data_IF_996286975364
#
_entry.id   IF_996286975364
#
_cell.length_a   1.000
_cell.length_b   1.000
_cell.length_c   1.000
_cell.angle_alpha   90.00
_cell.angle_beta   90.00
_cell.angle_gamma   90.00
#
_symmetry.space_group_name_H-M   'P 1'
#
loop_
_entity.id
_entity.type
_entity.pdbx_description
1 polymer ?
#
# COMPACT_ATOMS: atom_id res chain seq x y z
N UNK A 1 -7.17 19.89 1.83
CA UNK A 1 -6.45 19.77 3.58
C UNK A 1 -6.82 18.25 3.75
N UNK A 2 -5.76 17.43 3.52
CA UNK A 2 -6.05 16.13 4.32
C UNK A 2 -5.28 16.24 5.63
N UNK A 3 -5.80 15.70 6.73
CA UNK A 3 -4.88 15.07 8.05
C UNK A 3 -4.31 13.75 8.00
N UNK A 4 -3.37 13.69 7.19
CA UNK A 4 -2.06 12.12 7.14
C UNK A 4 -2.38 11.86 8.87
N UNK A 5 -2.67 10.92 9.55
CA UNK A 5 -2.10 10.88 10.98
C UNK A 5 -1.65 9.65 10.76
N UNK A 6 -0.21 10.08 10.66
CA UNK A 6 1.01 9.29 10.87
C UNK A 6 1.10 8.62 12.54
N UNK A 7 0.56 7.35 12.63
CA UNK A 7 0.69 6.46 13.99
C UNK A 7 2.57 5.85 13.97
N UNK A 8 3.28 6.79 14.39
CA UNK A 8 4.35 6.09 14.37
C UNK A 8 4.43 4.28 15.36
N UNK A 9 4.44 3.25 14.36
CA UNK A 9 4.71 2.49 15.43
C UNK A 9 5.90 1.96 15.73
N UNK A 10 6.30 1.76 17.05
CA UNK A 10 7.38 0.93 17.51
C UNK A 10 7.72 -0.17 17.48
N UNK A 11 8.47 -0.17 16.73
CA UNK A 11 9.30 -1.97 16.39
C UNK A 11 9.45 -2.11 18.46
N UNK A 12 8.99 -3.11 18.76
CA UNK A 12 9.34 -3.79 20.28
C UNK A 12 9.51 -5.21 19.90
N UNK A 13 10.33 -5.92 19.26
CA UNK A 13 10.92 -7.17 19.69
C UNK A 13 10.96 -7.62 21.26
N UNK A 14 11.10 -9.27 21.30
CA UNK A 14 10.66 -9.87 22.07
C UNK A 14 11.05 -9.45 23.86
N UNK A 15 10.36 -9.74 24.48
CA UNK A 15 10.13 -9.46 26.01
C UNK A 15 8.75 -10.00 27.36
N UNK A 16 8.37 -11.37 27.07
CA UNK A 16 7.56 -12.15 27.66
C UNK A 16 8.17 -11.97 29.04
N UNK A 17 7.90 -11.31 29.93
CA UNK A 17 7.18 -11.02 31.48
C UNK A 17 6.64 -10.11 31.91
N UNK A 18 5.62 -10.53 32.69
CA UNK A 18 4.02 -9.96 32.72
C UNK A 18 4.52 -8.89 33.80
N UNK A 19 3.76 -7.42 32.86
CA UNK A 19 3.40 -6.38 33.76
C UNK A 19 2.00 -5.84 33.70
N UNK A 20 1.38 -6.14 34.75
CA UNK A 20 -0.51 -5.37 34.87
C UNK A 20 0.17 -3.92 34.67
N UNK A 21 0.42 -3.39 33.38
CA UNK A 21 -0.07 -1.91 33.86
C UNK A 21 -1.45 -1.16 33.38
N UNK A 22 -1.67 -1.15 34.89
CA UNK A 22 -3.12 -0.43 34.56
C UNK A 22 -2.45 0.67 33.97
N UNK A 23 -3.51 1.26 33.47
CA UNK A 23 -3.10 2.21 32.41
C UNK A 23 -4.58 3.57 33.09
N UNK A 24 -4.09 4.22 33.82
CA UNK A 24 -4.75 5.08 34.10
C UNK A 24 -5.25 6.09 33.05
N UNK A 25 -6.69 5.93 32.57
CA UNK A 25 -7.25 7.01 31.78
C UNK A 25 -7.71 8.12 32.84
N UNK A 26 -6.91 9.46 32.41
CA UNK A 26 -7.40 10.80 32.71
C UNK A 26 -8.70 10.61 32.56
N UNK A 27 -9.65 10.97 33.28
CA UNK A 27 -11.01 11.06 32.88
C UNK A 27 -11.07 12.77 32.99
N UNK A 28 -11.12 13.57 32.01
CA UNK A 28 -11.28 15.06 31.96
C UNK A 28 -12.56 15.56 31.58
N UNK A 29 -13.01 15.64 32.67
CA UNK A 29 -14.93 15.90 32.51
C UNK A 29 -14.73 17.55 32.95
N UNK A 30 -15.59 18.43 31.86
CA UNK A 30 -16.03 19.41 31.85
C UNK A 30 -15.29 20.60 32.47
N UNK A 31 -16.13 22.12 32.07
CA UNK A 31 -16.89 22.51 31.88
C UNK A 31 -16.89 23.96 31.50
N UNK A 32 -17.52 24.50 30.27
CA UNK A 32 -18.13 25.83 30.62
C UNK A 32 -17.54 27.47 30.84
N UNK A 33 -17.89 28.47 30.13
CA UNK A 33 -18.42 29.85 30.31
C UNK A 33 -17.39 30.71 30.87
N UNK A 34 -16.34 31.22 30.45
CA UNK A 34 -15.80 32.65 30.68
C UNK A 34 -15.86 33.41 29.12
N UNK A 35 -16.43 34.64 29.18
CA UNK A 35 -16.74 36.09 28.84
C UNK A 35 -15.37 36.67 29.30
N UNK A 36 -14.04 36.50 28.59
CA UNK A 36 -12.93 37.96 28.62
C UNK A 36 -12.73 38.29 27.31
N UNK A 37 -13.23 40.16 27.24
CA UNK A 37 -13.02 41.04 26.30
C UNK A 37 -11.41 41.36 26.28
N UNK A 38 -10.55 41.00 25.34
CA UNK A 38 -8.98 41.50 25.68
C UNK A 38 -8.30 41.54 24.59
N UNK A 39 -9.27 42.62 23.91
CA UNK A 39 -7.69 42.95 22.42
C UNK A 39 -6.49 43.75 23.05
N UNK A 40 -5.58 43.38 22.19
CA UNK A 40 -4.57 44.62 22.00
C UNK A 40 -3.96 43.80 20.91
N UNK A 41 -4.08 44.56 19.96
CA UNK A 41 -3.30 45.60 19.12
C UNK A 41 -1.69 45.47 18.38
N UNK A 42 -1.55 45.56 17.31
CA UNK A 42 -0.65 44.76 17.07
C UNK A 42 0.57 45.94 16.31
N UNK A 43 1.92 45.41 16.37
CA UNK A 43 2.99 45.81 15.97
C UNK A 43 3.93 45.15 16.09
N UNK A 44 5.34 44.93 15.24
CA UNK A 44 5.83 45.30 13.54
C UNK A 44 6.33 44.48 12.98
N UNK A 45 6.06 44.22 11.34
CA UNK A 45 7.26 43.85 10.70
C UNK A 45 8.60 43.63 10.92
N UNK A 46 9.25 42.78 10.42
CA UNK A 46 10.60 42.87 10.17
C UNK A 46 10.32 41.62 9.50
N UNK A 47 10.77 42.75 8.11
CA UNK A 47 11.91 42.21 6.85
C UNK A 47 13.45 41.96 7.52
N UNK A 48 13.71 40.82 6.86
CA UNK A 48 15.04 41.00 6.13
C UNK A 48 15.63 40.41 4.67
N UNK A 49 15.54 41.64 3.71
CA UNK A 49 16.44 41.26 2.53
C UNK A 49 17.50 40.73 2.64
N UNK A 50 18.13 39.22 1.98
CA UNK A 50 18.81 39.75 0.90
C UNK A 50 19.19 38.62 0.25
N UNK A 51 19.20 38.93 -1.63
CA UNK A 51 19.51 37.83 -2.72
C UNK A 51 21.09 37.21 -2.06
N UNK A 52 21.37 36.08 -2.52
CA UNK A 52 21.65 36.50 -4.28
C UNK A 52 21.65 35.50 -5.33
N UNK A 53 21.81 36.26 -6.48
CA UNK A 53 21.51 35.32 -7.45
C UNK A 53 23.17 34.93 -7.84
N UNK A 54 23.04 33.42 -8.64
CA UNK A 54 24.48 32.73 -9.67
C UNK A 54 23.77 31.70 -10.36
N UNK A 55 23.16 31.90 -11.79
CA UNK A 55 23.68 31.74 -12.63
C UNK A 55 24.15 30.23 -12.92
N UNK A 56 24.51 29.84 -13.95
CA UNK A 56 25.06 28.52 -14.54
C UNK A 56 24.02 28.28 -15.54
N UNK A 57 24.99 28.77 -16.47
CA UNK A 57 24.51 28.38 -18.39
C UNK A 57 25.53 27.35 -18.67
N UNK A 58 25.20 25.88 -19.19
CA UNK A 58 25.09 24.90 -19.90
C UNK A 58 24.57 24.32 -21.14
N UNK A 59 25.09 24.67 -22.17
CA UNK A 59 24.70 24.74 -23.61
C UNK A 59 25.25 22.87 -24.32
N UNK A 60 24.19 22.18 -24.72
CA UNK A 60 24.70 21.85 -26.29
C UNK A 60 25.13 20.55 -25.86
N UNK A 61 24.90 19.53 -27.01
CA UNK A 61 24.39 19.33 -28.32
C UNK A 61 23.49 18.72 -28.50
N UNK A 62 22.88 18.25 -29.82
CA UNK A 62 22.75 17.07 -31.25
C UNK A 62 21.08 16.78 -30.75
N UNK A 63 20.60 16.79 -31.78
CA UNK A 63 20.30 16.86 -33.10
C UNK A 63 20.68 15.67 -34.24
N UNK A 64 19.64 15.07 -33.95
CA UNK A 64 19.25 14.36 -35.30
C UNK A 64 17.92 13.24 -35.28
N UNK A 65 17.34 13.56 -36.73
CA UNK A 65 16.19 13.03 -37.08
C UNK A 65 16.04 11.52 -36.48
N UNK A 66 14.41 11.18 -36.84
CA UNK A 66 14.28 9.66 -36.46
C UNK A 66 14.77 8.62 -37.63
N UNK A 67 15.66 7.72 -37.83
CA UNK A 67 15.06 7.12 -38.44
C UNK A 67 14.26 6.00 -39.43
N UNK A 68 13.84 5.92 -40.64
CA UNK A 68 12.98 5.28 -41.24
C UNK A 68 12.85 4.48 -40.71
N UNK A 69 11.84 3.00 -40.56
CA UNK A 69 11.53 1.75 -40.58
C UNK A 69 11.61 1.03 -41.54
N UNK A 70 12.45 -0.11 -41.94
CA UNK A 70 12.52 -0.87 -42.84
C UNK A 70 11.17 -1.76 -42.76
N UNK A 71 10.59 -1.87 -44.69
CA UNK A 71 9.32 -2.54 -44.48
C UNK A 71 9.51 -4.27 -43.95
N UNK A 72 7.99 -4.57 -43.74
CA UNK A 72 8.40 -6.40 -43.52
C UNK A 72 8.47 -7.42 -44.44
N UNK A 73 9.37 -8.13 -44.10
CA UNK A 73 9.15 -9.13 -45.40
C UNK A 73 9.18 -10.43 -44.87
N UNK A 74 7.54 -10.76 -46.07
CA UNK A 74 7.12 -11.74 -45.41
C UNK A 74 7.90 -13.05 -45.89
N UNK A 75 8.49 -14.11 -45.13
CA UNK A 75 8.77 -15.35 -45.42
C UNK A 75 6.91 -16.05 -45.63
N UNK A 76 6.66 -16.46 -46.85
CA UNK A 76 6.09 -17.65 -47.54
C UNK A 76 6.42 -18.50 -47.17
N UNK A 77 5.67 -19.53 -46.03
CA UNK A 77 5.56 -20.97 -45.57
C UNK A 77 4.37 -21.29 -45.87
N UNK A 78 3.78 -21.87 -46.39
CA UNK A 78 2.70 -23.26 -46.78
C UNK A 78 1.92 -23.41 -45.20
N UNK A 79 0.93 -23.60 -45.91
CA UNK A 79 -0.29 -24.58 -44.77
C UNK A 79 0.56 -25.85 -44.21
N UNK A 80 0.63 -26.60 -43.02
CA UNK A 80 0.68 -27.73 -42.49
C UNK A 80 -0.66 -28.44 -42.33
N UNK A 81 -1.18 -29.38 -42.61
CA UNK A 81 -2.35 -30.02 -42.22
C UNK A 81 -3.39 -29.82 -41.21
N UNK A 82 -4.52 -29.72 -41.47
CA UNK A 82 -5.57 -29.71 -40.04
C UNK A 82 -5.74 -31.17 -39.42
N UNK A 83 -4.67 -31.23 -38.63
CA UNK A 83 -5.13 -32.01 -37.49
C UNK A 83 -6.16 -31.60 -36.52
N UNK A 84 -7.42 -32.44 -36.91
CA UNK A 84 -8.43 -32.38 -35.60
C UNK A 84 -8.00 -33.05 -34.67
N UNK A 85 -7.00 -32.35 -34.03
CA UNK A 85 -7.01 -32.39 -32.38
C UNK A 85 -7.87 -32.30 -31.53
N UNK A 86 -9.31 -32.97 -30.76
CA UNK A 86 -9.97 -32.61 -30.29
C UNK A 86 -9.05 -32.73 -29.04
N UNK A 87 -8.54 -31.52 -28.58
CA UNK A 87 -8.02 -31.42 -27.23
C UNK A 87 -9.41 -31.67 -26.02
N UNK A 88 -9.50 -32.23 -25.07
CA UNK A 88 -10.60 -32.25 -23.95
C UNK A 88 -10.79 -31.17 -23.22
N UNK A 89 -11.60 -30.45 -23.27
CA UNK A 89 -11.88 -29.25 -22.79
C UNK A 89 -11.22 -28.97 -20.94
N UNK A 90 -10.53 -28.21 -20.84
CA UNK A 90 -9.80 -27.74 -20.45
C UNK A 90 -10.57 -27.17 -19.35
N UNK A 91 -10.36 -27.96 -18.07
CA UNK A 91 -11.70 -27.22 -16.90
C UNK A 91 -11.83 -25.60 -16.87
N UNK A 92 -12.45 -25.33 -16.78
CA UNK A 92 -12.59 -23.85 -17.28
C UNK A 92 -12.14 -22.99 -16.11
N UNK A 93 -11.34 -22.12 -16.61
CA UNK A 93 -10.93 -20.83 -15.72
C UNK A 93 -11.79 -20.35 -14.91
N UNK A 94 -11.46 -20.45 -13.43
CA UNK A 94 -12.64 -20.01 -12.50
C UNK A 94 -12.00 -18.44 -12.69
N UNK A 95 -13.29 -17.93 -12.43
CA UNK A 95 -12.90 -16.08 -12.36
C UNK A 95 -12.34 -16.14 -11.37
N UNK A 96 -11.53 -14.90 -10.99
CA UNK A 96 -10.62 -14.79 -9.79
C UNK A 96 -11.62 -14.42 -8.74
N UNK A 97 -11.27 -15.70 -7.56
CA UNK A 97 -12.35 -15.68 -6.52
C UNK A 97 -12.49 -14.61 -5.57
N UNK A 98 -13.67 -14.49 -5.32
CA UNK A 98 -13.76 -12.81 -4.37
C UNK A 98 -14.03 -14.20 -3.02
N UNK A 99 -13.21 -14.33 -2.20
CA UNK A 99 -13.26 -14.83 -1.37
C UNK A 99 -14.64 -14.08 0.25
N UNK A 100 -15.80 -14.31 -0.28
CA UNK A 100 -16.62 -13.87 0.30
C UNK A 100 -16.26 -14.16 2.23
N UNK A 101 -15.99 -13.03 2.97
CA UNK A 101 -16.01 -12.72 3.88
C UNK A 101 -17.01 -12.58 5.24
N UNK A 102 -16.94 -13.23 5.98
CA UNK A 102 -17.81 -13.67 7.21
C UNK A 102 -18.88 -12.41 7.42
N UNK A 103 -19.91 -12.64 7.47
CA UNK A 103 -21.23 -12.07 7.46
C UNK A 103 -21.63 -10.92 8.17
N UNK A 104 -21.12 -9.22 7.23
CA UNK A 104 -20.92 -7.88 7.67
C UNK A 104 -19.34 -7.69 7.69
N UNK A 105 -18.75 -8.40 7.34
CA UNK A 105 -17.43 -7.73 6.66
C UNK A 105 -17.10 -7.22 5.40
N UNK A 106 -16.38 -6.61 5.35
CA UNK A 106 -16.05 -5.55 3.86
C UNK A 106 -15.56 -6.50 3.39
N UNK A 107 -15.97 -6.25 1.66
CA UNK A 107 -15.25 -7.64 0.96
C UNK A 107 -14.03 -7.48 0.42
N UNK A 108 -12.92 -8.29 -0.05
CA UNK A 108 -11.64 -8.12 -0.78
C UNK A 108 -12.27 -8.38 -2.03
N UNK A 109 -11.14 -8.15 -2.78
CA UNK A 109 -10.68 -8.18 -4.24
C UNK A 109 -9.59 -8.89 -4.46
N UNK A 110 -9.75 -9.61 -5.53
CA UNK A 110 -8.09 -10.08 -6.20
C UNK A 110 -7.82 -9.59 -7.22
N UNK A 111 -6.27 -8.66 -6.61
CA UNK A 111 -5.68 -7.85 -7.40
C UNK A 111 -5.19 -8.35 -8.71
N UNK A 112 -5.44 -6.83 -9.57
CA UNK A 112 -5.34 -7.55 -11.37
C UNK A 112 -3.88 -6.37 -11.51
N UNK A 113 -3.07 -6.99 -12.17
CA UNK A 113 -1.93 -5.94 -12.54
C UNK A 113 -2.47 -4.40 -13.25
N UNK A 114 -2.15 -3.34 -12.75
CA UNK A 114 -2.35 -1.88 -12.62
C UNK A 114 -3.41 -1.38 -12.00
N UNK A 115 -4.05 -2.55 -11.89
CA UNK A 115 -5.89 -1.75 -11.48
C UNK A 115 -5.50 -0.77 -9.87
N UNK A 116 -5.60 0.01 -9.70
CA UNK A 116 -5.80 0.75 -8.21
C UNK A 116 -6.60 0.47 -7.40
N UNK A 117 -6.00 -0.29 -6.30
CA UNK A 117 -6.77 -0.65 -5.20
C UNK A 117 -6.31 -0.39 -3.33
N UNK A 118 -7.13 -0.92 -2.95
CA UNK A 118 -6.79 -0.16 -1.48
C UNK A 118 -5.98 -1.35 -0.74
N UNK A 119 -4.87 -1.48 -0.16
CA UNK A 119 -4.14 -2.42 0.71
C UNK A 119 -4.05 -2.44 1.79
N UNK A 120 -4.94 -3.01 2.70
CA UNK A 120 -4.18 -3.68 4.35
C UNK A 120 -3.22 -4.28 4.53
N UNK A 121 -1.93 -4.06 4.97
CA UNK A 121 -1.06 -4.37 5.45
C UNK A 121 -0.90 -5.24 6.97
N UNK A 122 -1.29 -6.45 6.81
CA UNK A 122 -1.13 -7.05 8.34
C UNK A 122 0.12 -7.43 9.18
N UNK A 123 1.15 -7.78 8.22
CA UNK A 123 2.68 -7.14 9.20
C UNK A 123 3.15 -7.33 7.79
N UNK A 124 4.44 -6.31 8.15
CA UNK A 124 5.67 -6.17 6.99
C UNK A 124 7.02 -6.57 7.51
N UNK A 125 7.43 -7.54 7.44
CA UNK A 125 8.76 -7.74 7.73
C UNK A 125 10.19 -7.50 6.47
N UNK A 126 11.29 -7.26 7.05
CA UNK A 126 12.70 -7.38 5.79
C UNK A 126 12.03 -8.65 4.96
N UNK A 127 12.63 -9.01 3.71
CA UNK A 127 12.53 -9.93 2.80
C UNK A 127 13.24 -11.19 3.00
N UNK A 128 13.00 -12.41 3.03
CA UNK A 128 13.98 -13.35 3.93
C UNK A 128 14.22 -13.73 5.49
N UNK A 129 13.91 -12.30 6.16
CA UNK A 129 13.87 -12.47 8.12
C UNK A 129 12.00 -12.95 8.23
N UNK A 130 12.22 -13.77 9.39
CA UNK A 130 10.75 -13.32 10.04
C UNK A 130 9.68 -13.59 9.35
N UNK A 131 9.35 -14.84 8.84
CA UNK A 131 8.99 -15.75 7.86
C UNK A 131 7.36 -16.22 8.98
N UNK A 132 7.98 -16.79 10.06
CA UNK A 132 6.89 -17.11 10.58
C UNK A 132 6.03 -15.98 11.31
N UNK A 133 6.23 -14.71 11.08
CA UNK A 133 4.99 -13.39 11.52
C UNK A 133 4.34 -13.23 10.15
N UNK A 134 4.88 -13.25 9.10
CA UNK A 134 4.03 -13.25 8.29
C UNK A 134 2.51 -14.31 8.05
N UNK A 135 3.05 -15.55 8.23
CA UNK A 135 2.37 -16.72 8.41
C UNK A 135 1.40 -16.58 9.61
N UNK A 136 1.89 -15.62 10.59
CA UNK A 136 0.73 -15.68 12.30
C UNK A 136 -0.16 -14.90 11.65
N UNK A 137 0.18 -13.59 10.93
CA UNK A 137 -0.95 -12.98 10.03
C UNK A 137 -1.33 -13.37 9.27
N UNK A 138 -1.26 -14.05 8.38
CA UNK A 138 -2.54 -14.64 7.59
C UNK A 138 -2.94 -15.65 7.88
N UNK A 139 -3.00 -16.61 8.89
CA UNK A 139 -3.64 -17.29 9.41
C UNK A 139 -4.28 -16.24 11.02
N UNK A 140 -4.00 -15.24 11.42
CA UNK A 140 -4.91 -14.35 12.24
C UNK A 140 -6.03 -13.94 10.91
N UNK A 141 -5.54 -13.35 9.45
CA UNK A 141 -6.68 -12.91 9.14
C UNK A 141 -7.72 -14.75 8.33
N UNK A 142 -6.79 -15.38 8.40
CA UNK A 142 -8.05 -16.75 7.90
C UNK A 142 -8.65 -17.12 9.32
N UNK A 143 -8.54 -16.60 10.45
CA UNK A 143 -9.34 -17.09 11.66
C UNK A 143 -11.20 -16.14 11.69
N UNK A 144 -10.76 -15.09 10.49
CA UNK A 144 -12.44 -13.98 10.46
C UNK A 144 -12.47 -13.89 9.25
N UNK A 145 -12.49 -15.41 7.95
CA UNK A 145 -12.34 -15.47 6.89
C UNK A 145 -12.19 -14.61 5.98
N UNK A 146 -10.85 -13.92 5.77
CA UNK A 146 -9.86 -13.51 4.95
C UNK A 146 -8.83 -14.18 4.83
N UNK A 147 -8.49 -14.57 2.99
CA UNK A 147 -6.78 -14.97 2.62
C UNK A 147 -5.99 -14.03 2.19
N UNK A 148 -5.55 -13.88 3.32
CA UNK A 148 -4.33 -12.74 2.94
C UNK A 148 -3.18 -13.10 2.19
N UNK A 149 -2.59 -12.58 1.65
CA UNK A 149 -1.37 -12.64 0.71
C UNK A 149 0.05 -12.39 0.88
N UNK A 150 1.00 -13.10 1.16
CA UNK A 150 2.05 -12.79 1.13
C UNK A 150 2.87 -11.85 -0.42
N UNK A 151 3.25 -10.72 0.04
CA UNK A 151 3.33 -9.89 -1.36
C UNK A 151 4.53 -9.07 -1.47
N UNK A 152 5.65 -8.64 -2.16
CA UNK A 152 6.57 -8.10 -2.06
C UNK A 152 6.31 -6.79 -1.93
N UNK A 153 6.63 -5.57 -1.48
CA UNK A 153 6.26 -4.15 -1.55
C UNK A 153 6.70 -3.90 -2.72
N UNK A 154 7.46 -4.13 -3.06
CA UNK A 154 8.40 -4.19 -4.59
C UNK A 154 7.12 -3.90 -5.35
N UNK A 155 6.51 -5.12 -5.66
CA UNK A 155 5.32 -5.60 -6.50
C UNK A 155 3.86 -4.37 -6.07
N UNK A 156 3.82 -3.59 -5.21
CA UNK A 156 3.04 -2.67 -5.03
C UNK A 156 3.17 -1.20 -5.13
N UNK A 157 2.73 -0.53 -6.43
CA UNK A 157 3.51 0.62 -6.52
C UNK A 157 3.14 1.73 -5.36
N UNK A 158 3.94 2.12 -4.82
CA UNK A 158 3.16 3.62 -3.77
C UNK A 158 3.49 2.73 -2.31
N UNK A 159 3.13 1.39 -1.84
CA UNK A 159 3.62 1.08 -0.81
C UNK A 159 4.75 1.27 0.20
N UNK A 160 5.68 1.24 -0.56
CA UNK A 160 6.64 1.67 0.38
C UNK A 160 6.92 3.34 1.18
N UNK A 161 7.04 4.16 -0.03
CA UNK A 161 6.32 5.23 0.56
C UNK A 161 5.25 5.77 1.15
N UNK A 162 3.88 5.19 1.45
CA UNK A 162 3.32 5.42 1.93
C UNK A 162 3.39 4.71 3.70
N UNK A 163 3.64 3.89 3.80
CA UNK A 163 4.23 2.91 4.63
C UNK A 163 5.66 3.75 5.22
N UNK A 164 6.55 4.18 4.32
CA UNK A 164 7.53 4.74 5.36
C UNK A 164 8.57 4.00 4.98
N UNK A 165 9.27 3.16 4.63
CA UNK A 165 9.99 1.98 4.42
C UNK A 165 11.14 2.43 4.26
N UNK A 166 12.16 2.11 4.44
CA UNK A 166 13.60 2.07 4.21
C UNK A 166 13.56 1.65 2.39
N UNK A 167 14.10 2.55 1.70
CA UNK A 167 14.48 2.72 0.24
C UNK A 167 15.45 1.24 -0.04
N UNK A 168 16.55 1.24 1.24
CA UNK A 168 17.82 0.81 1.13
C UNK A 168 17.75 -1.29 1.48
N UNK A 169 16.21 -1.65 1.75
CA UNK A 169 15.81 -3.14 1.87
C UNK A 169 14.60 -3.24 0.90
N UNK A 170 14.43 -4.52 1.27
CA UNK A 170 13.54 -5.56 0.39
C UNK A 170 12.25 -5.56 1.42
N UNK A 171 11.43 -5.55 1.25
CA UNK A 171 10.35 -5.79 2.04
C UNK A 171 9.31 -6.89 1.53
N UNK A 172 8.39 -7.53 2.53
CA UNK A 172 7.81 -8.93 2.43
C UNK A 172 6.49 -8.19 3.13
N UNK A 173 4.90 -8.23 2.85
CA UNK A 173 3.85 -8.07 3.25
C UNK A 173 2.95 -9.36 3.59
N UNK A 174 2.42 -9.26 4.21
CA UNK A 174 0.82 -10.14 4.34
C UNK A 174 -0.22 -9.06 3.83
N UNK A 175 -0.99 -9.15 3.05
CA UNK A 175 -1.93 -7.92 2.68
C UNK A 175 -3.03 -8.62 2.08
N UNK A 176 -4.04 -7.72 2.16
CA UNK A 176 -5.21 -7.66 2.38
C UNK A 176 -5.87 -6.71 0.76
N UNK A 177 -6.54 -6.56 -0.01
CA UNK A 177 -6.69 -6.12 -0.98
C UNK A 177 -8.23 -5.60 -1.13
N UNK A 178 -8.85 -4.07 -0.94
CA UNK A 178 -10.19 -3.79 -1.44
C UNK A 178 -10.49 -3.02 -2.26
N UNK A 179 -11.71 -2.97 -2.66
CA UNK A 179 -12.01 -1.86 -4.09
C UNK A 179 -11.92 -0.81 -3.70
N UNK A 180 -11.70 -0.42 -2.70
CA UNK A 180 -12.15 1.23 -1.82
C UNK A 180 -11.06 1.59 -0.88
N UNK A 181 -11.02 2.50 -0.14
CA UNK A 181 -10.68 3.03 1.04
C UNK A 181 -11.34 2.80 2.06
N UNK A 182 -12.44 2.75 1.57
CA UNK A 182 -13.80 3.00 2.96
C UNK A 182 -13.75 1.68 3.18
N UNK A 183 -13.65 0.75 2.36
CA UNK A 183 -13.82 -0.82 2.71
C UNK A 183 -12.60 -1.24 3.49
N UNK A 184 -11.30 -1.04 3.06
CA UNK A 184 -9.94 -1.40 3.96
C UNK A 184 -10.69 -0.30 5.32
N UNK A 185 -10.70 1.05 5.39
CA UNK A 185 -11.17 1.26 6.53
C UNK A 185 -12.43 0.65 7.59
N UNK A 186 -13.01 -0.04 6.86
CA UNK A 186 -14.35 -0.68 7.72
C UNK A 186 -13.39 -2.02 8.55
N UNK A 187 -12.57 -2.33 7.18
CA UNK A 187 -11.90 -3.61 8.15
C UNK A 187 -10.89 -3.31 9.48
N UNK A 188 -10.29 -2.54 9.06
CA UNK A 188 -9.31 -1.66 10.05
C UNK A 188 -9.89 -1.48 11.69
N UNK A 189 -11.20 -0.65 11.11
CA UNK A 189 -11.74 -0.31 12.80
C UNK A 189 -12.39 -1.67 12.97
N UNK A 190 -12.22 -2.78 12.50
CA UNK A 190 -12.96 -4.26 13.11
C UNK A 190 -11.75 -4.96 13.67
N UNK A 191 -10.72 -5.45 12.47
CA UNK A 191 -9.63 -6.14 13.23
C UNK A 191 -8.52 -5.80 14.30
N UNK A 192 -8.83 -4.19 14.28
CA UNK A 192 -7.83 -3.72 15.30
C UNK A 192 -7.70 -4.70 16.80
N UNK A 193 -6.56 -5.08 17.41
CA UNK A 193 -5.24 -4.65 17.00
C UNK A 193 -4.79 -5.51 15.72
N UNK A 194 -3.80 -5.16 14.96
CA UNK A 194 -3.00 -6.36 14.13
C UNK A 194 -3.10 -5.75 12.86
N UNK A 195 -2.82 -3.71 12.20
CA UNK A 195 -2.49 -3.05 11.29
C UNK A 195 -1.18 -2.76 11.12
N UNK A 196 -0.30 -2.76 10.26
CA UNK A 196 0.64 -2.08 10.34
C UNK A 196 0.54 -0.53 9.50
N UNK A 197 -0.17 -0.56 8.37
CA UNK A 197 -1.00 0.45 7.55
C UNK A 197 -1.99 0.11 6.30
N UNK A 198 -2.61 1.40 5.83
CA UNK A 198 -2.67 1.14 4.23
C UNK A 198 -2.29 1.81 3.79
N UNK A 199 -2.48 1.14 2.17
CA UNK A 199 -1.86 1.89 1.29
C UNK A 199 -2.93 1.68 0.04
N UNK A 200 -2.63 2.73 -0.86
CA UNK A 200 -3.75 2.82 -2.06
C UNK A 200 -2.57 2.44 -3.27
N UNK A 201 -2.55 1.26 -3.21
CA UNK A 201 -1.79 0.67 -4.39
C UNK A 201 -2.04 0.43 -6.02
N UNK A 202 -0.95 0.19 -6.46
CA UNK A 202 -1.05 -0.22 -8.05
C UNK A 202 -0.41 -1.84 -8.62
N UNK A 203 -0.39 -3.06 -8.28
CA UNK A 203 -0.15 -4.11 -8.25
C UNK A 203 0.58 -4.09 -9.75
N UNK A 204 1.90 -5.31 -9.85
CA UNK A 204 2.28 -5.58 -10.83
C UNK A 204 2.82 -6.79 -11.41
N UNK A 205 3.12 -7.51 -10.36
CA UNK A 205 3.57 -8.58 -10.04
C UNK A 205 2.15 -9.16 -9.40
N UNK A 206 1.26 -9.87 -10.78
CA UNK A 206 0.23 -10.91 -10.48
C UNK A 206 0.77 -11.85 -11.30
N UNK A 207 0.76 -13.25 -10.40
CA UNK A 207 1.28 -14.35 -10.94
C UNK A 207 -0.08 -15.08 -11.73
#
# INVERSE_FOLDING_TARGET
MTAVVAVAGAAGEAGRRGWRRRVLVPLVAGALLGAGCGSPEPAPAQEPSAAPSSSSAGSSPAGSSPATPPAPTAPDTAPPDAATSSAPAAPGTAAPGTSEPAAGWPGTVAPTAGQRVSAVYLDVVVEGTEQERLDAAEAAAASVGYDATTVEMGCDEGAEATLQLDPAKRYTGAALYFPSAEEAQRFVDRYEPGVVGTAQVSPFCVD
#
